data_IF_429732278731
#
_entry.id   IF_429732278731
#
_cell.length_a   1.000
_cell.length_b   1.000
_cell.length_c   1.000
_cell.angle_alpha   90.00
_cell.angle_beta   90.00
_cell.angle_gamma   90.00
#
_symmetry.space_group_name_H-M   'P 1'
#
loop_
_entity.id
_entity.type
_entity.pdbx_description
1 polymer ?
#
# COMPACT_ATOMS: atom_id res chain seq x y z
N UNK A 1 11.41 26.95 4.35
CA UNK A 1 10.20 26.41 3.93
C UNK A 1 9.76 25.02 4.20
N UNK A 2 8.64 24.43 4.34
CA UNK A 2 8.12 23.17 5.19
C UNK A 2 8.38 22.25 3.82
N UNK A 3 9.25 20.88 4.20
CA UNK A 3 9.43 20.28 3.49
C UNK A 3 7.84 19.43 3.39
N UNK A 4 7.27 19.72 3.46
CA UNK A 4 5.97 18.80 4.13
C UNK A 4 4.91 19.39 2.42
N UNK A 5 3.89 18.31 2.09
CA UNK A 5 2.87 18.57 0.87
C UNK A 5 1.95 19.61 1.57
N UNK A 6 2.01 20.74 0.57
CA UNK A 6 0.91 21.81 0.61
C UNK A 6 0.32 22.26 -0.39
N UNK A 7 -1.36 21.59 -0.20
CA UNK A 7 -2.43 22.00 -0.96
C UNK A 7 -2.75 22.95 -1.71
N UNK A 8 -2.11 24.13 -0.99
CA UNK A 8 -1.64 25.99 -1.88
C UNK A 8 -1.34 26.39 -2.54
N UNK A 9 0.23 25.52 -2.61
CA UNK A 9 0.85 25.53 -3.77
C UNK A 9 0.69 24.42 -4.97
N UNK A 10 1.35 24.72 -5.45
CA UNK A 10 1.45 24.36 -7.27
C UNK A 10 2.04 22.78 -7.18
N UNK A 11 0.99 21.85 -7.67
CA UNK A 11 0.91 20.56 -7.44
C UNK A 11 0.36 20.41 -8.95
N UNK A 12 1.54 19.07 -9.33
CA UNK A 12 0.39 18.27 -10.62
C UNK A 12 -0.04 16.84 -9.95
N UNK A 13 -0.95 16.41 -10.84
CA UNK A 13 -1.26 15.21 -10.54
C UNK A 13 -1.60 14.50 -12.07
N UNK A 14 -1.13 13.46 -11.63
CA UNK A 14 -0.87 12.00 -12.80
C UNK A 14 -1.13 10.80 -12.18
N UNK A 15 -1.93 10.64 -13.44
CA UNK A 15 -2.50 9.34 -13.05
C UNK A 15 -2.29 7.91 -14.02
N UNK A 16 -1.08 6.75 -13.58
CA UNK A 16 -1.18 5.76 -13.87
C UNK A 16 -2.16 4.50 -13.52
N UNK A 17 -1.83 4.25 -12.57
CA UNK A 17 -2.96 2.99 -11.41
C UNK A 17 -3.50 3.87 -10.40
N UNK A 18 -3.03 4.81 -9.62
CA UNK A 18 -3.38 5.26 -9.06
C UNK A 18 -3.46 7.47 -9.23
N UNK A 19 -4.22 8.07 -8.98
CA UNK A 19 -3.53 9.64 -8.75
C UNK A 19 -2.30 9.31 -7.90
N UNK A 20 -1.36 10.22 -8.58
CA UNK A 20 -0.20 10.52 -8.10
C UNK A 20 0.05 11.97 -7.77
N UNK A 21 0.21 12.75 -6.58
CA UNK A 21 0.40 14.14 -6.41
C UNK A 21 1.80 13.91 -6.59
N UNK A 22 2.31 14.95 -7.59
CA UNK A 22 3.75 15.81 -7.45
C UNK A 22 4.20 17.21 -7.02
N UNK A 23 4.68 17.34 -6.08
CA UNK A 23 5.29 18.67 -5.86
C UNK A 23 6.19 18.86 -5.75
N UNK A 24 7.37 19.64 -6.16
CA UNK A 24 8.70 20.02 -6.02
C UNK A 24 8.73 19.80 -4.80
N UNK A 25 10.23 19.91 -4.07
CA UNK A 25 10.79 19.99 -2.93
C UNK A 25 9.69 19.59 -1.42
N UNK A 26 9.32 18.98 -1.94
CA UNK A 26 8.54 17.97 -1.00
C UNK A 26 8.90 16.55 -0.43
N UNK A 27 9.04 15.98 0.49
CA UNK A 27 8.84 14.78 0.52
C UNK A 27 7.94 13.71 0.94
N UNK A 28 8.18 12.71 0.62
CA UNK A 28 7.41 11.58 -0.11
C UNK A 28 7.91 10.03 0.63
N UNK A 29 6.44 9.86 1.63
CA UNK A 29 7.17 8.49 2.20
C UNK A 29 6.03 7.73 1.23
N UNK A 30 7.21 6.37 1.14
CA UNK A 30 6.67 5.08 0.75
C UNK A 30 6.50 3.90 1.64
N UNK A 31 5.50 3.20 1.37
CA UNK A 31 5.68 2.06 2.42
C UNK A 31 5.41 0.82 1.50
N UNK A 32 5.77 -0.01 1.76
CA UNK A 32 5.53 -1.34 1.33
C UNK A 32 5.93 -2.74 1.91
N UNK A 33 4.97 -3.60 1.59
CA UNK A 33 4.36 -5.20 2.85
C UNK A 33 5.41 -5.70 1.86
N UNK A 34 6.37 -6.63 2.77
CA UNK A 34 7.10 -7.99 2.39
C UNK A 34 5.83 -8.93 2.06
N UNK A 35 6.34 -9.67 1.28
CA UNK A 35 5.39 -10.96 0.93
C UNK A 35 4.61 -12.21 1.98
N UNK A 36 5.62 -11.87 3.11
CA UNK A 36 5.30 -12.41 4.32
C UNK A 36 4.93 -11.52 5.50
N UNK A 37 4.59 -10.10 5.17
CA UNK A 37 3.23 -9.25 6.02
C UNK A 37 2.71 -9.99 6.47
N UNK A 38 1.28 -10.93 5.67
CA UNK A 38 0.11 -11.61 6.13
C UNK A 38 0.60 -12.49 6.07
N UNK A 39 0.16 -13.60 6.85
CA UNK A 39 -0.31 -14.92 7.22
C UNK A 39 -0.91 -15.68 6.04
N UNK A 40 -0.59 -16.41 5.59
CA UNK A 40 -0.76 -17.13 4.14
C UNK A 40 -2.64 -17.87 3.98
N UNK A 41 -2.07 -18.54 5.45
CA UNK A 41 -3.92 -18.95 5.84
C UNK A 41 -5.00 -17.94 6.10
N UNK A 42 -4.56 -17.06 7.00
CA UNK A 42 -5.39 -15.86 7.06
C UNK A 42 -5.65 -15.04 5.84
N UNK A 43 -4.36 -14.78 4.47
CA UNK A 43 -5.00 -13.94 3.52
C UNK A 43 -5.99 -14.85 2.60
N UNK A 44 -5.79 -16.82 2.72
CA UNK A 44 -6.58 -17.42 1.73
C UNK A 44 -7.70 -17.32 2.44
N UNK A 45 -8.14 -17.34 3.82
CA UNK A 45 -9.41 -17.76 4.23
C UNK A 45 -10.04 -16.56 3.79
N UNK A 46 -9.57 -14.85 4.36
CA UNK A 46 -10.37 -13.48 3.58
C UNK A 46 -10.48 -13.78 2.00
N UNK A 47 -9.91 -14.40 1.56
CA UNK A 47 -9.86 -14.06 0.39
C UNK A 47 -11.12 -15.21 -0.37
N UNK A 48 -11.44 -16.24 0.64
CA UNK A 48 -12.64 -16.52 0.24
C UNK A 48 -13.85 -16.16 0.67
N UNK A 49 -13.77 -16.24 1.94
CA UNK A 49 -14.71 -15.41 2.14
C UNK A 49 -15.33 -13.37 1.77
N UNK A 50 -14.60 -12.81 1.12
CA UNK A 50 -14.22 -11.99 0.27
C UNK A 50 -15.28 -12.34 -1.49
N UNK A 51 -14.65 -13.45 -1.79
CA UNK A 51 -15.73 -14.01 -2.93
C UNK A 51 -16.94 -14.78 -2.65
N UNK A 52 -17.12 -14.79 -1.86
CA UNK A 52 -18.42 -15.51 -1.42
C UNK A 52 -19.38 -14.14 -1.09
N UNK A 53 -18.74 -13.31 -0.35
CA UNK A 53 -19.23 -12.26 -0.14
C UNK A 53 -19.61 -11.05 -1.46
N UNK A 54 -18.82 -10.81 -2.35
CA UNK A 54 -18.99 -10.71 -3.64
C UNK A 54 -19.79 -11.36 -4.62
N UNK A 55 -20.49 -12.46 -4.42
CA UNK A 55 -21.15 -13.32 -5.01
C UNK A 55 -22.86 -12.81 -4.44
N UNK A 56 -23.09 -12.88 -3.26
CA UNK A 56 -24.10 -12.26 -2.65
C UNK A 56 -24.55 -11.42 -2.96
N UNK A 57 -23.61 -10.04 -2.72
CA UNK A 57 -23.26 -8.88 -2.98
C UNK A 57 -23.27 -7.93 -4.60
N UNK A 58 -24.08 -8.52 -5.18
CA UNK A 58 -23.53 -8.01 -6.71
C UNK A 58 -23.52 -6.45 -6.91
N UNK A 59 -22.24 -5.83 -7.24
CA UNK A 59 -22.40 -4.16 -7.08
C UNK A 59 -23.88 -3.99 -8.47
N UNK A 60 -24.19 -2.32 -8.33
CA UNK A 60 -24.01 -1.39 -7.55
C UNK A 60 -24.19 -1.80 -5.53
N UNK A 61 -22.73 -1.20 -5.31
CA UNK A 61 -22.79 -1.49 -3.83
C UNK A 61 -23.52 0.32 -3.27
N UNK A 62 -24.66 -0.47 -2.30
CA UNK A 62 -24.82 0.75 -1.50
C UNK A 62 -24.10 1.34 -0.25
N UNK A 63 -24.33 2.26 -0.02
CA UNK A 63 -23.55 3.10 1.52
C UNK A 63 -23.00 1.65 2.80
N UNK A 64 -23.85 1.38 2.82
CA UNK A 64 -23.90 0.02 4.03
C UNK A 64 -23.24 -0.99 3.58
N UNK A 65 -23.38 -1.54 2.42
CA UNK A 65 -22.30 -2.86 1.68
C UNK A 65 -21.01 -2.25 1.68
N UNK A 66 -20.79 -0.84 1.65
CA UNK A 66 -19.45 -0.55 1.08
C UNK A 66 -18.90 -0.28 2.10
N UNK A 67 -19.52 0.20 3.55
CA UNK A 67 -19.02 0.57 4.78
C UNK A 67 -18.65 -1.23 5.74
N UNK A 68 -20.05 -1.71 5.48
CA UNK A 68 -19.56 -3.47 5.74
C UNK A 68 -18.71 -4.54 5.01
N UNK A 69 -18.39 -4.10 3.96
CA UNK A 69 -17.02 -4.71 2.99
C UNK A 69 -15.77 -3.56 3.95
N UNK A 70 -15.50 -2.81 4.07
CA UNK A 70 -14.96 -1.86 4.17
C UNK A 70 -14.32 -2.31 5.73
N UNK A 71 -15.28 -2.58 6.81
CA UNK A 71 -14.99 -3.29 7.85
C UNK A 71 -14.76 -4.77 8.21
N UNK A 72 -15.28 -5.96 7.08
CA UNK A 72 -15.05 -7.03 7.04
C UNK A 72 -13.76 -7.50 6.55
N UNK A 73 -13.45 -6.71 5.49
CA UNK A 73 -12.71 -7.40 4.51
C UNK A 73 -11.03 -5.84 5.03
N UNK A 74 -11.29 -4.91 4.65
CA UNK A 74 -9.94 -3.66 4.71
C UNK A 74 -9.57 -3.71 5.95
N UNK A 75 -10.32 -3.67 7.32
CA UNK A 75 -9.58 -3.43 8.66
C UNK A 75 -9.16 -4.26 9.04
N UNK A 76 -9.16 -5.78 8.68
CA UNK A 76 -8.91 -6.69 8.93
C UNK A 76 -7.48 -7.13 8.35
N UNK A 77 -7.28 -6.50 6.89
CA UNK A 77 -6.10 -6.67 6.73
C UNK A 77 -5.33 -5.82 6.81
N UNK A 78 -5.46 -4.71 7.55
CA UNK A 78 -4.31 -3.50 8.30
C UNK A 78 -4.66 -3.40 9.60
N UNK A 79 -5.40 -4.65 10.58
CA UNK A 79 -5.21 -5.14 11.93
C UNK A 79 -3.58 -6.25 11.77
N UNK A 80 -3.94 -7.15 11.20
CA UNK A 80 -3.13 -8.40 10.46
C UNK A 80 -1.58 -7.72 10.20
N UNK A 81 -1.45 -6.42 9.36
CA UNK A 81 -0.29 -5.51 9.29
C UNK A 81 0.16 -5.03 10.23
N UNK A 82 -0.36 -4.50 10.82
CA UNK A 82 -0.14 -3.66 12.43
C UNK A 82 0.74 -4.56 13.32
N UNK A 83 -0.03 -6.00 13.10
CA UNK A 83 0.12 -6.75 14.01
C UNK A 83 1.20 -7.58 13.97
N UNK A 84 2.29 -7.11 12.84
CA UNK A 84 3.67 -7.48 12.33
C UNK A 84 4.10 -9.46 12.40
N UNK A 85 3.17 -9.55 11.89
CA UNK A 85 3.42 -11.40 12.01
C UNK A 85 3.84 -11.98 10.92
N UNK A 86 5.07 -10.92 10.09
CA UNK A 86 6.07 -11.20 8.81
C UNK A 86 7.28 -11.36 9.89
N UNK A 87 8.64 -12.02 9.15
CA UNK A 87 10.18 -12.39 9.57
C UNK A 87 10.40 -11.10 10.42
N UNK A 88 9.68 -9.79 9.68
CA UNK A 88 10.41 -8.74 9.55
C UNK A 88 12.18 -9.06 9.02
N UNK A 89 12.22 -9.17 7.88
CA UNK A 89 13.47 -9.80 7.25
C UNK A 89 14.61 -8.29 7.09
N UNK A 90 13.58 -6.91 7.05
CA UNK A 90 14.58 -5.59 6.80
C UNK A 90 14.94 -5.77 8.70
N UNK A 91 14.83 -6.31 9.60
CA UNK A 91 15.26 -6.03 10.75
C UNK A 91 17.15 -6.81 10.66
N UNK A 92 17.38 -7.47 9.46
CA UNK A 92 18.30 -7.82 9.11
C UNK A 92 19.57 -6.99 8.54
N UNK A 93 20.61 -6.32 9.09
CA UNK A 93 21.02 -5.32 8.54
C UNK A 93 21.40 -5.48 6.90
N UNK A 94 21.93 -6.37 6.83
CA UNK A 94 22.40 -7.04 5.37
C UNK A 94 21.11 -7.09 4.66
N UNK A 95 20.16 -7.73 4.79
CA UNK A 95 18.62 -7.29 4.05
C UNK A 95 18.59 -5.84 3.65
N UNK A 96 18.34 -5.49 5.06
CA UNK A 96 17.90 -3.72 4.58
C UNK A 96 19.19 -3.12 4.13
N UNK A 97 20.54 -3.26 3.85
CA UNK A 97 21.35 -2.84 3.25
C UNK A 97 21.67 -2.94 2.04
N UNK A 98 20.98 -4.50 1.31
CA UNK A 98 20.67 -4.46 0.14
C UNK A 98 19.51 -4.24 -0.91
N UNK A 99 18.54 -4.06 0.32
CA UNK A 99 17.40 -3.04 -0.38
C UNK A 99 17.45 -1.77 -0.88
N UNK A 100 18.06 -1.11 0.43
CA UNK A 100 18.45 0.21 0.16
C UNK A 100 19.28 0.48 -1.10
N UNK A 101 20.69 0.00 -1.06
CA UNK A 101 20.99 -0.25 -2.43
C UNK A 101 20.49 -0.62 -3.73
N UNK A 102 19.33 -1.05 -4.00
CA UNK A 102 18.51 -1.05 -5.10
C UNK A 102 17.57 -0.08 -4.79
N UNK A 103 16.83 0.23 -3.63
CA UNK A 103 16.10 1.60 -3.90
C UNK A 103 16.82 3.33 -4.80
N UNK A 104 18.10 3.04 -4.50
CA UNK A 104 18.69 4.38 -4.63
C UNK A 104 19.78 3.91 -5.99
N UNK A 105 19.75 2.69 -6.59
CA UNK A 105 20.57 2.53 -7.84
C UNK A 105 18.97 3.02 -8.96
N UNK A 106 18.01 2.68 -8.77
CA UNK A 106 17.13 2.45 -9.57
C UNK A 106 16.57 3.87 -9.80
N UNK A 107 17.10 4.98 -8.97
CA UNK A 107 16.84 6.34 -9.09
C UNK A 107 17.41 6.56 -10.29
N UNK A 108 18.77 6.05 -10.90
CA UNK A 108 19.55 6.79 -11.91
C UNK A 108 19.24 5.84 -13.26
N UNK A 109 18.38 4.80 -13.73
CA UNK A 109 17.71 4.51 -14.79
C UNK A 109 16.42 4.95 -15.24
N UNK A 110 15.51 5.98 -14.85
CA UNK A 110 14.54 6.30 -14.86
C UNK A 110 14.82 7.59 -15.85
N UNK A 111 15.87 8.17 -16.77
CA UNK A 111 15.85 8.60 -17.40
C UNK A 111 16.03 8.41 -19.25
N UNK A 112 15.35 7.27 -19.67
CA UNK A 112 15.43 6.75 -21.09
C UNK A 112 14.17 6.39 -21.46
N UNK A 113 13.33 7.10 -21.44
CA UNK A 113 12.09 6.67 -23.00
C UNK A 113 11.07 7.84 -23.34
#
# INVERSE_FOLDING_TARGET
>A
MSNFFDPQADFQVHRRNLPHRRQAGVIYFVTFHLADSLPRLKRAALQEERKLWLALNQPPHNQRQIEEYHRNFSKRIHDWLDAGHGSCALADPEIFRLVESVLNSSMSSGMRS
#
